data_IF_903450012180
#
_entry.id   IF_903450012180
#
_cell.length_a   1.000
_cell.length_b   1.000
_cell.length_c   1.000
_cell.angle_alpha   90.00
_cell.angle_beta   90.00
_cell.angle_gamma   90.00
#
_symmetry.space_group_name_H-M   'P 1'
#
loop_
_entity.id
_entity.type
_entity.pdbx_description
1 polymer ?
#
# COMPACT_ATOMS: atom_id res chain seq x y z
N UNK A 1 14.53 -9.14 6.03
CA UNK A 1 13.35 -9.17 7.08
C UNK A 1 13.98 -10.07 8.10
N UNK A 2 14.87 -10.85 8.27
CA UNK A 2 15.17 -11.42 9.62
C UNK A 2 15.70 -10.58 10.55
N UNK A 3 16.65 -9.44 10.00
CA UNK A 3 17.45 -8.46 11.22
C UNK A 3 16.27 -7.45 12.01
N UNK A 4 15.24 -7.84 11.46
CA UNK A 4 14.39 -6.34 12.35
C UNK A 4 13.22 -7.19 13.45
N UNK A 5 13.77 -8.22 13.64
CA UNK A 5 13.12 -8.69 14.85
C UNK A 5 11.60 -9.60 14.20
N UNK A 6 11.45 -9.37 13.33
CA UNK A 6 10.34 -10.07 12.95
C UNK A 6 10.14 -11.59 13.29
N UNK A 7 8.82 -12.42 13.36
CA UNK A 7 9.51 -13.55 13.84
C UNK A 7 9.31 -14.49 11.80
N UNK A 8 10.07 -15.65 11.99
CA UNK A 8 10.00 -15.47 10.64
C UNK A 8 9.70 -16.16 9.72
N UNK A 9 8.11 -16.86 10.12
CA UNK A 9 6.83 -16.70 9.29
C UNK A 9 6.19 -15.63 8.33
N UNK A 10 6.12 -14.28 9.35
CA UNK A 10 5.83 -13.43 8.96
C UNK A 10 7.02 -12.64 7.86
N UNK A 11 8.11 -12.94 8.33
CA UNK A 11 9.60 -12.70 7.55
C UNK A 11 8.98 -13.44 5.95
N UNK A 12 8.61 -14.24 5.99
CA UNK A 12 8.71 -15.19 5.02
C UNK A 12 7.35 -14.90 4.09
N UNK A 13 6.16 -14.71 4.74
CA UNK A 13 4.78 -14.17 4.25
C UNK A 13 5.19 -12.52 3.53
N UNK A 14 5.91 -11.42 4.00
CA UNK A 14 6.17 -10.47 3.93
C UNK A 14 7.02 -10.59 2.21
N UNK A 15 8.03 -11.41 2.16
CA UNK A 15 8.59 -11.60 0.85
C UNK A 15 8.20 -12.06 -0.05
N UNK A 16 7.22 -12.94 0.09
CA UNK A 16 5.93 -13.48 -0.94
C UNK A 16 4.98 -12.62 -1.32
N UNK A 17 4.23 -11.90 -0.30
CA UNK A 17 3.35 -10.71 -0.35
C UNK A 17 4.15 -9.35 -1.48
N UNK A 18 5.30 -9.04 -1.17
CA UNK A 18 6.18 -8.06 -1.87
C UNK A 18 6.53 -8.60 -3.46
N UNK A 19 6.93 -9.71 -3.68
CA UNK A 19 6.82 -10.64 -4.88
C UNK A 19 6.03 -10.35 -5.76
N UNK A 20 4.94 -10.56 -5.37
CA UNK A 20 3.38 -10.34 -5.79
C UNK A 20 2.80 -9.42 -6.08
N UNK A 21 3.08 -8.28 -4.79
CA UNK A 21 3.13 -6.83 -5.10
C UNK A 21 3.59 -6.07 -6.15
N UNK A 22 4.88 -6.57 -6.28
CA UNK A 22 5.89 -5.83 -7.43
C UNK A 22 5.87 -6.46 -8.53
N UNK A 23 5.62 -7.53 -8.53
CA UNK A 23 5.38 -8.04 -10.12
C UNK A 23 4.33 -7.14 -11.42
N UNK A 24 4.11 -6.39 -11.20
CA UNK A 24 2.95 -5.36 -11.99
C UNK A 24 2.29 -5.88 -12.28
N UNK A 25 1.15 -7.05 -11.89
CA UNK A 25 0.07 -7.93 -12.23
C UNK A 25 -1.41 -6.69 -12.05
N UNK A 26 -1.19 -5.86 -11.41
CA UNK A 26 -1.89 -5.12 -10.75
C UNK A 26 -1.63 -3.56 -11.25
N UNK A 27 -0.22 -2.97 -12.30
CA UNK A 27 -0.04 -1.91 -12.65
C UNK A 27 -1.22 -1.45 -14.01
N UNK A 28 -2.18 -1.67 -14.08
CA UNK A 28 -3.07 -0.52 -14.50
C UNK A 28 -4.19 0.43 -14.19
N UNK A 29 -4.15 1.25 -15.10
CA UNK A 29 -5.75 2.16 -14.93
C UNK A 29 -6.82 1.62 -14.90
N UNK A 30 -7.25 1.97 -14.42
CA UNK A 30 -9.39 1.56 -14.57
C UNK A 30 -10.18 2.68 -14.07
N UNK A 31 -11.09 2.63 -14.15
CA UNK A 31 -12.20 3.91 -14.01
C UNK A 31 -13.09 3.63 -13.12
N UNK A 32 -12.83 2.17 -12.47
CA UNK A 32 -13.60 1.84 -11.44
C UNK A 32 -14.23 2.53 -10.33
N UNK A 33 -13.18 3.93 -9.79
CA UNK A 33 -14.06 4.66 -8.56
C UNK A 33 -14.99 5.03 -9.02
N UNK A 34 -15.02 5.78 -9.87
CA UNK A 34 -15.91 6.76 -11.24
C UNK A 34 -17.38 5.65 -10.84
N UNK A 35 -17.40 4.99 -11.61
CA UNK A 35 -18.54 4.17 -11.94
C UNK A 35 -18.95 3.18 -10.93
N UNK A 36 -18.62 2.80 -9.81
CA UNK A 36 -19.17 2.02 -8.35
C UNK A 36 -19.31 3.28 -7.53
N UNK A 37 -18.45 4.32 -7.01
CA UNK A 37 -18.39 4.97 -6.37
C UNK A 37 -19.37 6.42 -6.36
N UNK A 38 -19.54 7.03 -7.89
CA UNK A 38 -20.02 8.44 -8.22
C UNK A 38 -18.83 9.08 -7.91
N UNK A 39 -17.65 9.00 -7.60
CA UNK A 39 -16.41 10.09 -7.30
C UNK A 39 -15.62 9.63 -7.97
N UNK A 40 -15.01 11.37 -8.03
CA UNK A 40 -13.06 10.57 -8.42
C UNK A 40 -12.30 10.31 -7.30
N UNK A 41 -11.19 9.33 -7.95
CA UNK A 41 -9.98 8.52 -7.35
C UNK A 41 -9.59 9.87 -6.37
N UNK A 42 -9.16 9.09 -5.19
CA UNK A 42 -8.54 10.33 -4.28
C UNK A 42 -7.05 10.48 -4.84
N UNK A 43 -6.13 11.89 -4.44
CA UNK A 43 -4.83 11.49 -5.16
C UNK A 43 -4.05 11.00 -3.60
N UNK A 44 -3.14 10.21 -3.84
CA UNK A 44 -2.39 9.46 -2.73
C UNK A 44 -1.28 10.14 -2.62
N UNK A 45 -1.34 11.72 -2.92
CA UNK A 45 -0.15 12.48 -1.73
C UNK A 45 -0.40 13.27 -0.83
N UNK A 46 -1.90 13.81 -1.29
CA UNK A 46 -2.85 13.92 -0.46
C UNK A 46 -3.56 13.36 0.73
N UNK A 47 -3.44 12.04 0.70
CA UNK A 47 -3.65 10.90 1.70
C UNK A 47 -2.47 10.68 2.30
N UNK A 48 -1.51 10.99 1.80
CA UNK A 48 0.07 10.60 2.37
C UNK A 48 0.39 11.93 3.00
N UNK A 49 0.00 13.18 2.71
CA UNK A 49 0.01 14.65 3.67
C UNK A 49 -0.92 14.78 5.03
N UNK A 50 -1.96 13.72 4.80
CA UNK A 50 -3.14 13.88 5.61
C UNK A 50 -2.50 13.14 6.70
N UNK A 51 -2.12 12.06 6.20
CA UNK A 51 -1.56 10.77 7.34
C UNK A 51 -0.58 11.27 7.86
N UNK A 52 0.71 12.06 7.27
CA UNK A 52 2.15 12.29 7.76
C UNK A 52 1.60 13.23 9.11
N UNK A 53 0.40 14.12 8.79
CA UNK A 53 -0.52 15.13 9.96
C UNK A 53 -0.40 14.76 10.86
N UNK A 54 -1.41 13.31 10.92
CA UNK A 54 -2.17 12.87 11.97
C UNK A 54 -1.04 11.52 12.49
N UNK A 55 0.67 11.78 12.29
CA UNK A 55 1.07 11.34 13.00
C UNK A 55 1.57 9.50 12.84
N UNK A 56 1.13 9.24 11.87
CA UNK A 56 1.60 7.91 11.61
C UNK A 56 2.81 7.36 11.51
N UNK A 57 4.01 8.57 11.24
CA UNK A 57 5.25 8.31 11.40
C UNK A 57 6.04 8.99 12.17
N UNK A 58 5.41 9.62 13.67
CA UNK A 58 5.81 9.67 14.76
C UNK A 58 6.35 8.28 15.80
N UNK A 59 7.56 8.20 15.16
CA UNK A 59 8.08 6.84 15.72
C UNK A 59 8.29 7.12 17.24
#
# INVERSE_FOLDING_TARGET
MRDHGLPDELGAFLTDLFATLLDGRNAHLTDDVRRVLGREPGDFADYARRAARGGAWAG
#
